data_IF_136109637768
#
_entry.id   IF_136109637768
#
_cell.length_a   1.000
_cell.length_b   1.000
_cell.length_c   1.000
_cell.angle_alpha   90.00
_cell.angle_beta   90.00
_cell.angle_gamma   90.00
#
_symmetry.space_group_name_H-M   'P 1'
#
loop_
_entity.id
_entity.type
_entity.pdbx_description
1 polymer ?
#
# COMPACT_ATOMS: atom_id res chain seq x y z
N UNK A 1 -64.67 2.87 -13.22
CA UNK A 1 -64.26 2.47 -14.36
C UNK A 1 -62.72 3.15 -13.31
N UNK A 2 -62.21 2.52 -12.50
CA UNK A 2 -60.89 2.97 -11.68
C UNK A 2 -59.61 2.13 -11.96
N UNK A 3 -58.49 2.50 -12.24
CA UNK A 3 -57.75 1.27 -12.11
C UNK A 3 -56.96 0.49 -11.31
N UNK A 4 -56.89 -0.78 -11.19
CA UNK A 4 -55.92 -1.73 -10.92
C UNK A 4 -54.28 -1.75 -11.43
N UNK A 5 -53.74 -1.05 -10.86
CA UNK A 5 -52.26 -1.22 -10.92
C UNK A 5 -51.44 -1.34 -9.56
N UNK A 6 -51.75 -2.24 -8.37
CA UNK A 6 -51.54 -2.47 -7.62
C UNK A 6 -50.18 -3.44 -7.74
N UNK A 7 -49.27 -2.56 -8.12
CA UNK A 7 -47.70 -3.32 -8.10
C UNK A 7 -47.41 -3.56 -6.75
N UNK A 8 -47.47 -4.66 -6.05
CA UNK A 8 -46.90 -5.25 -5.01
C UNK A 8 -45.55 -5.19 -5.18
N UNK A 9 -45.14 -4.49 -4.43
CA UNK A 9 -43.83 -4.10 -3.94
C UNK A 9 -43.56 -5.09 -2.77
N UNK A 10 -42.70 -6.15 -3.22
CA UNK A 10 -42.14 -6.82 -2.28
C UNK A 10 -41.31 -6.12 -1.57
N UNK A 11 -41.78 -5.85 0.08
CA UNK A 11 -40.79 -5.69 0.52
C UNK A 11 -39.58 -6.40 1.00
N UNK A 12 -37.89 -6.11 0.52
CA UNK A 12 -37.23 -7.27 0.01
C UNK A 12 -36.55 -6.89 1.42
N UNK A 13 -36.90 -7.52 2.20
CA UNK A 13 -36.85 -7.15 3.92
C UNK A 13 -35.46 -7.42 4.13
N UNK A 14 -34.41 -8.03 3.00
CA UNK A 14 -33.46 -8.45 3.56
C UNK A 14 -32.30 -7.38 4.67
N UNK A 15 -31.61 -7.36 5.59
CA UNK A 15 -31.06 -6.75 6.58
C UNK A 15 -29.95 -6.54 4.75
N UNK A 16 -29.60 -5.33 4.75
CA UNK A 16 -28.25 -4.79 4.17
C UNK A 16 -27.28 -5.22 5.15
N UNK A 17 -25.95 -6.06 4.63
CA UNK A 17 -25.05 -6.23 5.99
C UNK A 17 -24.83 -4.86 5.68
N UNK A 18 -24.61 -3.97 7.26
CA UNK A 18 -24.00 -2.77 6.99
C UNK A 18 -22.64 -2.28 7.75
N UNK A 19 -21.87 -2.14 6.42
CA UNK A 19 -20.48 -1.20 7.21
C UNK A 19 -20.72 -0.44 8.36
N UNK A 20 -20.31 -0.89 9.34
CA UNK A 20 -20.55 0.07 10.69
C UNK A 20 -19.87 1.15 10.69
N UNK A 21 -20.45 2.61 11.51
CA UNK A 21 -18.77 3.59 11.32
C UNK A 21 -17.46 3.42 11.82
N UNK A 22 -17.43 2.51 12.06
CA UNK A 22 -16.30 2.28 13.28
C UNK A 22 -15.57 1.76 11.86
N UNK A 23 -15.85 0.12 10.95
CA UNK A 23 -15.34 -0.08 9.89
C UNK A 23 -15.31 0.75 8.80
N UNK A 24 -16.09 2.22 8.79
CA UNK A 24 -15.57 2.95 8.05
C UNK A 24 -14.47 3.52 7.83
N UNK A 25 -14.76 3.96 9.80
CA UNK A 25 -13.35 5.13 10.11
C UNK A 25 -12.32 4.01 9.65
N UNK A 26 -11.80 3.02 10.01
CA UNK A 26 -11.06 1.90 9.98
C UNK A 26 -10.61 2.14 8.52
N UNK A 27 -11.32 1.86 7.73
CA UNK A 27 -11.12 1.72 6.23
C UNK A 27 -10.93 2.94 5.44
N UNK A 28 -11.37 3.92 6.19
CA UNK A 28 -10.39 5.63 5.47
C UNK A 28 -9.25 5.94 6.12
N UNK A 29 -8.68 5.33 7.53
CA UNK A 29 -7.06 5.43 8.42
C UNK A 29 -6.59 4.58 7.20
N UNK A 30 -6.73 3.04 6.80
CA UNK A 30 -6.41 2.06 5.86
C UNK A 30 -5.93 3.30 4.82
N UNK A 31 -7.17 3.59 3.83
CA UNK A 31 -6.64 4.50 2.93
C UNK A 31 -6.03 5.06 2.86
N UNK A 32 -5.72 6.38 4.17
CA UNK A 32 -4.69 7.16 3.90
C UNK A 32 -3.37 6.74 4.12
N UNK A 33 -2.94 5.60 4.70
CA UNK A 33 -2.09 4.66 4.99
C UNK A 33 -1.81 4.02 3.60
N UNK A 34 -2.23 3.94 2.72
CA UNK A 34 -1.86 3.42 1.80
C UNK A 34 -1.58 4.65 0.85
N UNK A 35 -1.97 5.65 0.45
CA UNK A 35 -1.34 6.66 0.27
C UNK A 35 -0.22 7.39 0.41
N UNK A 36 -0.13 7.09 2.18
CA UNK A 36 1.46 7.49 2.02
C UNK A 36 2.55 6.52 1.95
N UNK A 37 1.75 4.99 1.95
CA UNK A 37 2.93 3.96 1.52
C UNK A 37 3.81 4.07 -0.22
N UNK A 38 2.40 4.92 -0.76
CA UNK A 38 2.72 4.83 -2.23
C UNK A 38 3.69 6.39 -2.35
N UNK A 39 3.44 7.26 -1.53
CA UNK A 39 4.64 8.26 -1.40
C UNK A 39 6.08 7.69 -1.26
N UNK A 40 6.30 6.86 0.14
CA UNK A 40 7.47 6.07 0.73
C UNK A 40 7.72 5.43 -0.49
N UNK A 41 7.34 4.46 -1.18
CA UNK A 41 8.04 3.89 -2.07
C UNK A 41 8.23 4.92 -3.18
N UNK A 42 7.89 5.61 -3.67
CA UNK A 42 7.99 6.46 -4.64
C UNK A 42 9.67 7.32 -4.27
N UNK A 43 9.72 7.50 -3.27
CA UNK A 43 10.68 8.11 -2.50
C UNK A 43 12.04 7.15 -2.28
N UNK A 44 11.78 5.98 -1.97
CA UNK A 44 12.88 4.60 -2.08
C UNK A 44 13.60 4.59 -3.58
N UNK A 45 12.29 4.58 -4.72
CA UNK A 45 12.55 4.18 -5.87
C UNK A 45 13.30 5.91 -6.25
N UNK A 46 13.49 6.87 -5.85
CA UNK A 46 14.18 7.67 -6.54
C UNK A 46 15.59 8.12 -5.62
N UNK A 47 15.64 7.72 -4.44
CA UNK A 47 17.40 7.30 -4.02
C UNK A 47 17.90 6.13 -4.63
N UNK A 48 17.12 5.20 -4.69
CA UNK A 48 17.99 4.19 -5.58
C UNK A 48 18.19 4.34 -6.85
N UNK A 49 17.76 5.13 -7.56
CA UNK A 49 18.25 5.76 -9.16
C UNK A 49 18.94 6.39 -8.56
N UNK A 50 18.89 7.41 -8.03
CA UNK A 50 20.36 8.16 -7.85
C UNK A 50 21.82 7.39 -7.30
N UNK A 51 21.11 6.16 -6.24
CA UNK A 51 22.37 5.45 -5.72
C UNK A 51 23.19 4.99 -7.22
N UNK A 52 22.54 4.11 -7.94
CA UNK A 52 22.86 3.38 -9.10
C UNK A 52 23.36 4.62 -10.11
N UNK A 53 22.89 5.77 -10.72
CA UNK A 53 23.35 6.95 -11.08
C UNK A 53 24.78 7.08 -11.22
N UNK A 54 24.88 7.39 -9.40
CA UNK A 54 26.00 7.54 -9.10
C UNK A 54 27.47 6.65 -8.92
N UNK A 55 26.79 5.63 -8.63
CA UNK A 55 27.51 4.19 -9.32
C UNK A 55 28.47 4.01 -10.40
N UNK A 56 27.68 4.45 -11.58
CA UNK A 56 27.64 4.33 -12.90
C UNK A 56 28.20 5.46 -13.11
N UNK A 57 28.39 6.85 -12.64
CA UNK A 57 29.18 7.88 -12.73
C UNK A 57 30.74 7.39 -12.54
N UNK A 58 30.44 6.53 -11.51
CA UNK A 58 32.10 5.99 -10.74
C UNK A 58 32.84 5.27 -11.59
N UNK A 59 32.30 4.41 -12.39
CA UNK A 59 33.04 3.48 -13.14
C UNK A 59 33.25 4.54 -14.81
N UNK A 60 32.55 5.51 -14.72
CA UNK A 60 33.25 5.67 -16.35
C UNK A 60 34.02 6.86 -16.26
N UNK A 61 34.23 6.50 -14.71
CA UNK A 61 36.12 8.12 -14.63
C UNK A 61 36.97 7.43 -14.85
N UNK A 62 38.07 8.00 -15.77
CA UNK A 62 39.12 8.02 -16.50
C UNK A 62 40.39 7.57 -15.41
N UNK A 63 40.22 7.78 -14.18
CA UNK A 63 41.25 7.84 -13.25
C UNK A 63 40.83 7.23 -12.00
N UNK A 64 40.20 5.87 -11.42
CA UNK A 64 39.58 5.65 -10.37
C UNK A 64 40.65 5.77 -8.88
N UNK A 65 41.76 5.77 -9.19
CA UNK A 65 42.47 6.28 -8.26
C UNK A 65 42.87 6.83 -7.02
N UNK A 66 42.45 8.40 -7.91
CA UNK A 66 42.13 9.42 -7.08
C UNK A 66 40.84 9.58 -6.26
N UNK A 67 40.16 8.92 -6.29
CA UNK A 67 38.97 8.53 -5.19
C UNK A 67 39.41 7.21 -3.73
N UNK A 68 38.12 7.63 -2.91
CA UNK A 68 38.75 6.37 -1.55
C UNK A 68 37.25 5.77 -2.70
N UNK A 69 37.13 4.79 -3.65
CA UNK A 69 36.09 4.48 -4.40
C UNK A 69 35.48 3.35 -3.41
N UNK A 70 36.72 2.66 -2.31
CA UNK A 70 36.18 1.57 -1.86
C UNK A 70 35.07 1.69 -0.58
N UNK A 71 35.13 2.88 0.05
CA UNK A 71 35.01 3.41 1.06
C UNK A 71 33.53 4.40 0.41
N UNK A 72 33.62 4.64 -0.93
CA UNK A 72 32.00 4.97 -1.12
C UNK A 72 31.16 3.68 -1.69
N UNK A 73 32.01 2.97 -2.14
CA UNK A 73 31.07 1.94 -2.96
C UNK A 73 30.41 0.78 -1.41
N UNK A 74 30.87 0.74 -0.54
CA UNK A 74 30.54 0.42 0.89
C UNK A 74 29.41 1.08 1.48
N UNK A 75 29.66 2.70 1.42
CA UNK A 75 28.25 3.18 2.00
C UNK A 75 27.64 3.05 0.80
N UNK A 76 27.20 3.57 -0.73
CA UNK A 76 26.41 3.06 -1.59
C UNK A 76 25.79 1.53 -1.30
N UNK A 77 26.50 0.73 -1.09
CA UNK A 77 25.82 -0.46 -0.45
C UNK A 77 24.95 -0.96 0.62
N UNK A 78 25.60 0.33 1.36
CA UNK A 78 25.12 0.47 3.00
C UNK A 78 23.42 0.96 2.86
N UNK A 79 23.89 2.02 1.82
CA UNK A 79 22.40 2.93 1.53
C UNK A 79 20.97 2.11 0.81
N UNK A 80 21.33 1.33 0.28
CA UNK A 80 20.49 0.22 -0.68
C UNK A 80 20.31 -1.15 0.06
N UNK A 81 21.32 -0.79 1.06
CA UNK A 81 20.49 -2.24 2.05
C UNK A 81 19.77 -1.55 3.27
N UNK A 82 19.67 -0.64 2.87
CA UNK A 82 18.44 0.74 4.16
C UNK A 82 17.36 0.55 3.40
N UNK A 83 17.76 0.76 2.14
CA UNK A 83 16.30 1.37 1.47
C UNK A 83 15.57 0.18 0.99
N UNK A 84 16.21 -1.16 1.38
CA UNK A 84 15.51 -2.36 0.77
C UNK A 84 14.75 -2.90 2.36
N UNK A 85 15.30 -2.91 3.09
CA UNK A 85 14.86 -2.86 4.54
C UNK A 85 13.37 -2.15 4.73
N UNK A 86 13.52 -0.71 4.59
CA UNK A 86 12.31 -0.02 4.07
C UNK A 86 10.87 -0.32 3.36
N UNK A 87 12.21 -0.69 2.38
CA UNK A 87 10.55 -1.43 1.39
C UNK A 87 9.94 -2.72 2.15
N UNK A 88 10.82 -3.68 2.55
CA UNK A 88 10.29 -4.53 3.67
C UNK A 88 9.23 -4.46 4.67
N UNK A 89 9.66 -2.81 5.60
CA UNK A 89 8.63 -2.78 6.15
C UNK A 89 7.36 -2.10 5.34
N UNK A 90 7.41 -1.49 4.38
CA UNK A 90 6.34 -0.80 3.88
C UNK A 90 5.27 -1.93 3.77
N UNK A 91 6.06 -3.20 2.59
CA UNK A 91 4.94 -4.26 2.14
C UNK A 91 4.41 -5.11 3.66
N UNK A 92 5.25 -5.08 4.39
CA UNK A 92 4.38 -5.90 5.92
C UNK A 92 3.36 -4.87 6.03
N UNK A 93 3.53 -3.82 6.01
CA UNK A 93 2.52 -2.76 6.99
C UNK A 93 1.48 -2.60 5.53
N UNK A 94 1.90 -2.85 4.56
CA UNK A 94 0.32 -3.36 3.59
C UNK A 94 -0.38 -4.59 3.92
N UNK A 95 0.30 -5.71 4.33
CA UNK A 95 -0.14 -7.26 4.21
C UNK A 95 -1.15 -7.03 5.29
N UNK A 96 -0.71 -6.32 6.35
CA UNK A 96 -1.23 -6.26 8.27
C UNK A 96 -2.36 -5.67 7.77
N UNK A 97 -2.69 -3.93 6.86
CA UNK A 97 -3.63 -3.72 6.20
C UNK A 97 -4.93 -4.07 5.46
N UNK A 98 -4.25 -5.20 5.06
CA UNK A 98 -5.09 -5.89 3.64
C UNK A 98 -5.93 -7.47 4.42
N UNK A 99 -5.11 -7.67 5.62
CA UNK A 99 -5.53 -8.45 6.49
C UNK A 99 -7.06 -8.12 6.93
N UNK A 100 -6.74 -6.65 7.92
CA UNK A 100 -7.94 -5.96 8.10
C UNK A 100 -8.83 -5.74 7.31
N UNK A 101 -8.77 -4.88 6.48
CA UNK A 101 -9.53 -5.38 5.24
C UNK A 101 -10.41 -6.38 5.11
N UNK A 102 -10.02 -7.39 4.33
CA UNK A 102 -10.62 -8.72 4.45
C UNK A 102 -11.08 -9.15 5.69
N UNK A 103 -10.49 -8.42 7.38
CA UNK A 103 -11.77 -8.91 8.42
C UNK A 103 -13.05 -8.48 7.90
N UNK A 104 -12.90 -7.01 7.96
CA UNK A 104 -13.88 -6.18 7.64
C UNK A 104 -15.07 -6.69 6.95
N UNK A 105 -14.72 -7.00 5.43
CA UNK A 105 -15.37 -7.61 4.19
C UNK A 105 -16.08 -8.58 4.84
N UNK A 106 -15.68 -9.55 5.64
CA UNK A 106 -15.42 -11.14 6.14
C UNK A 106 -16.81 -11.19 6.72
N UNK A 107 -16.27 -10.14 8.22
CA UNK A 107 -17.46 -9.79 8.75
C UNK A 107 -18.96 -9.22 8.39
N UNK A 108 -18.56 -8.49 7.05
CA UNK A 108 -20.39 -8.06 6.13
C UNK A 108 -20.78 -9.18 5.27
N UNK A 109 -19.70 -9.98 5.38
CA UNK A 109 -20.94 -11.34 4.53
C UNK A 109 -21.35 -12.44 4.83
N UNK A 110 -20.99 -12.54 6.40
CA UNK A 110 -21.43 -13.57 7.29
C UNK A 110 -22.94 -13.67 7.76
N UNK A 111 -23.65 -12.39 7.70
CA UNK A 111 -24.82 -12.16 8.04
C UNK A 111 -25.77 -12.87 6.75
N UNK A 112 -25.36 -13.65 6.17
CA UNK A 112 -26.23 -14.62 4.79
C UNK A 112 -26.50 -15.53 4.28
N UNK A 113 -26.18 -16.34 5.91
CA UNK A 113 -26.80 -17.48 6.20
C UNK A 113 -27.55 -17.95 7.29
N UNK A 114 -28.79 -17.79 7.09
CA UNK A 114 -29.88 -18.70 7.88
C UNK A 114 -31.43 -18.76 7.13
#
# INVERSE_FOLDING_TARGET
MHNANQREVAENTRPIASVSDDHLEMLTRIQVRATSRAEARQQIFEHAFFIMERLQNIMNQPDPHQLPITTLLHNMEQQMQDLVEEMGGLSLEEQHDGHIETAIWGETSEWRED
#
